data_IF_087569530807
#
_entry.id   IF_087569530807
#
_cell.length_a   1.000
_cell.length_b   1.000
_cell.length_c   1.000
_cell.angle_alpha   90.00
_cell.angle_beta   90.00
_cell.angle_gamma   90.00
#
_symmetry.space_group_name_H-M   'P 1'
#
loop_
_entity.id
_entity.type
_entity.pdbx_description
1 polymer ?
#
# COMPACT_ATOMS: atom_id res chain seq x y z
N UNK A 1 70.33 74.76 22.16
CA UNK A 1 68.82 74.48 21.96
C UNK A 1 68.97 73.88 20.42
N UNK A 2 68.07 73.16 20.08
CA UNK A 2 66.51 72.96 20.24
C UNK A 2 66.04 71.62 20.80
N UNK A 3 64.58 71.48 21.52
CA UNK A 3 63.70 70.46 21.25
C UNK A 3 63.94 69.12 21.69
N UNK A 4 63.02 68.57 23.06
CA UNK A 4 62.81 67.04 23.60
C UNK A 4 61.07 67.32 22.41
N UNK A 5 60.80 66.41 21.70
CA UNK A 5 59.42 66.19 21.39
C UNK A 5 58.53 65.61 23.06
N UNK A 6 57.55 66.39 22.92
CA UNK A 6 56.72 65.64 24.19
C UNK A 6 55.93 64.00 23.81
N UNK A 7 55.78 63.13 24.78
CA UNK A 7 55.05 61.96 24.40
C UNK A 7 53.59 62.48 24.55
N UNK A 8 52.82 61.40 23.71
CA UNK A 8 51.13 61.63 23.69
C UNK A 8 50.89 61.12 24.91
N UNK A 9 50.02 61.16 25.37
CA UNK A 9 48.77 60.49 26.55
C UNK A 9 48.22 60.04 26.04
N UNK A 10 48.28 58.68 26.80
CA UNK A 10 47.32 57.18 25.97
C UNK A 10 45.88 57.62 26.70
N UNK A 11 45.01 58.14 25.37
CA UNK A 11 43.68 58.19 26.02
C UNK A 11 43.23 57.02 25.87
N UNK A 12 42.36 56.50 26.79
CA UNK A 12 41.60 55.00 26.57
C UNK A 12 40.48 54.90 25.90
N UNK A 13 41.21 54.20 24.44
CA UNK A 13 40.10 53.59 23.22
C UNK A 13 39.12 52.55 23.73
N UNK A 14 39.29 51.67 24.68
CA UNK A 14 39.13 50.67 25.34
C UNK A 14 37.57 50.98 25.96
N UNK A 15 37.28 51.94 26.06
CA UNK A 15 35.79 51.74 26.76
C UNK A 15 34.76 52.72 25.75
N UNK A 16 35.01 53.69 24.71
CA UNK A 16 34.42 54.01 23.69
C UNK A 16 34.09 53.08 22.74
N UNK A 17 34.62 52.10 22.38
CA UNK A 17 34.00 51.02 21.50
C UNK A 17 33.33 50.08 22.21
N UNK A 18 33.36 49.76 23.33
CA UNK A 18 32.70 48.76 24.16
C UNK A 18 30.89 49.70 24.19
N UNK A 19 31.40 50.86 24.50
CA UNK A 19 30.02 51.52 24.53
C UNK A 19 29.39 51.64 23.07
N UNK A 20 29.88 51.47 22.46
CA UNK A 20 29.07 51.69 20.56
C UNK A 20 29.07 50.61 20.79
N UNK A 21 29.71 49.19 20.48
CA UNK A 21 29.13 47.94 20.57
C UNK A 21 27.74 47.54 21.20
N UNK A 22 28.03 48.01 22.48
CA UNK A 22 26.50 48.05 23.23
C UNK A 22 25.66 48.62 22.67
N UNK A 23 25.60 50.22 22.30
CA UNK A 23 24.71 51.26 21.78
C UNK A 23 24.10 50.26 20.84
N UNK A 24 25.01 49.73 19.70
CA UNK A 24 24.54 48.85 18.38
C UNK A 24 23.33 47.38 18.60
N UNK A 25 23.77 46.73 19.62
CA UNK A 25 23.22 45.75 20.24
C UNK A 25 22.15 46.04 20.76
N UNK A 26 21.84 47.36 21.43
CA UNK A 26 20.32 48.25 22.21
C UNK A 26 19.70 48.25 20.85
N UNK A 27 20.28 48.90 19.82
CA UNK A 27 19.34 49.53 19.21
C UNK A 27 18.79 48.26 18.01
N UNK A 28 20.07 46.91 17.98
CA UNK A 28 19.53 45.93 16.66
C UNK A 28 17.94 45.32 17.78
N UNK A 29 18.18 45.17 19.07
CA UNK A 29 17.25 44.34 19.84
C UNK A 29 16.03 45.69 19.91
N UNK A 30 16.37 46.94 19.99
CA UNK A 30 14.89 47.34 19.86
C UNK A 30 14.05 47.74 18.60
N UNK A 31 14.85 46.90 17.66
CA UNK A 31 14.65 46.98 16.09
C UNK A 31 13.27 45.77 16.28
N UNK A 32 13.98 44.76 16.76
CA UNK A 32 13.01 43.54 16.86
C UNK A 32 11.63 44.10 18.09
N UNK A 33 10.33 44.72 17.23
CA UNK A 33 9.02 44.86 17.85
C UNK A 33 8.22 43.64 17.52
N UNK A 34 8.26 42.62 18.86
CA UNK A 34 7.43 41.63 19.02
C UNK A 34 6.03 41.76 18.52
N UNK A 35 5.18 42.99 18.48
CA UNK A 35 3.82 43.34 17.74
C UNK A 35 3.83 43.73 16.23
N UNK A 36 5.04 43.41 15.69
CA UNK A 36 4.85 43.53 14.23
C UNK A 36 5.56 41.67 13.88
N UNK A 37 5.00 41.27 14.50
CA UNK A 37 5.06 39.91 14.16
C UNK A 37 4.12 39.47 13.61
N UNK A 38 3.33 39.47 12.19
CA UNK A 38 1.85 39.25 11.87
C UNK A 38 2.39 37.46 12.04
N UNK A 39 1.47 36.77 12.87
CA UNK A 39 1.42 35.80 12.65
C UNK A 39 0.36 35.43 11.22
N UNK A 40 1.54 34.60 10.72
CA UNK A 40 0.61 33.80 9.55
C UNK A 40 -0.17 32.87 9.78
N UNK A 41 -1.76 33.69 9.19
CA UNK A 41 -2.85 32.59 9.04
C UNK A 41 -2.95 31.40 8.37
N UNK A 42 -3.73 30.01 8.63
CA UNK A 42 -3.35 28.56 8.89
C UNK A 42 -1.52 28.62 8.58
N UNK A 43 -0.90 29.08 9.28
CA UNK A 43 0.26 28.47 9.57
C UNK A 43 0.55 26.28 9.10
N UNK A 44 -0.57 26.01 9.82
CA UNK A 44 -0.29 24.71 9.96
C UNK A 44 -0.71 23.89 8.73
N UNK A 45 -1.70 24.52 7.79
CA UNK A 45 -2.16 24.15 6.80
C UNK A 45 -0.55 24.57 5.72
N UNK A 46 -0.06 25.36 6.05
CA UNK A 46 1.30 25.45 5.02
C UNK A 46 2.25 24.95 5.70
N UNK A 47 2.50 24.16 6.62
CA UNK A 47 3.43 23.02 7.46
C UNK A 47 2.92 22.01 6.97
N UNK A 48 1.73 21.72 6.33
CA UNK A 48 1.61 20.40 5.53
C UNK A 48 1.94 20.40 4.73
N UNK A 49 1.48 21.43 3.85
CA UNK A 49 1.45 21.66 2.18
C UNK A 49 3.11 21.58 1.55
N UNK A 50 4.13 22.18 2.72
CA UNK A 50 5.28 22.46 2.17
C UNK A 50 5.97 21.26 2.65
N UNK A 51 5.58 19.91 3.52
CA UNK A 51 6.05 18.75 3.09
C UNK A 51 6.00 17.67 2.24
N UNK A 52 4.52 18.28 1.56
CA UNK A 52 4.11 17.54 0.65
C UNK A 52 5.19 18.28 -0.74
N UNK A 53 5.80 18.96 -0.83
CA UNK A 53 6.72 19.60 -1.81
C UNK A 53 7.72 18.81 -1.79
N UNK A 54 8.69 18.71 -0.42
CA UNK A 54 9.90 17.53 -0.25
C UNK A 54 10.05 16.90 -1.81
N UNK A 55 10.80 16.96 -2.30
CA UNK A 55 11.11 16.12 -3.38
C UNK A 55 11.59 14.63 -3.15
N UNK A 56 10.75 13.90 -3.21
CA UNK A 56 11.47 12.22 -2.68
C UNK A 56 11.52 11.85 -3.89
N UNK A 57 12.98 11.35 -3.99
CA UNK A 57 13.90 10.43 -5.32
C UNK A 57 13.31 9.25 -5.00
N UNK A 58 12.61 8.53 -5.40
CA UNK A 58 11.76 6.87 -5.59
C UNK A 58 12.45 6.08 -6.66
N UNK A 59 13.17 5.34 -5.74
CA UNK A 59 14.13 4.28 -6.58
C UNK A 59 13.42 2.93 -7.19
N UNK A 60 13.90 2.20 -8.07
CA UNK A 60 13.40 1.13 -8.41
C UNK A 60 12.60 0.22 -7.63
N UNK A 61 13.60 -0.58 -6.84
CA UNK A 61 13.68 -1.05 -5.41
C UNK A 61 12.02 -0.70 -4.92
N UNK A 62 12.05 0.70 -4.68
CA UNK A 62 10.80 1.20 -4.14
C UNK A 62 9.93 0.83 -4.19
N UNK A 63 9.57 1.31 -6.09
CA UNK A 63 8.42 0.93 -6.65
C UNK A 63 7.84 -0.59 -6.37
N UNK A 64 8.74 -1.72 -6.70
CA UNK A 64 8.92 -3.51 -6.29
C UNK A 64 8.00 -3.15 -4.99
N UNK A 65 9.08 -2.85 -4.04
CA UNK A 65 7.85 -2.88 -2.64
C UNK A 65 6.57 -2.02 -2.52
N UNK A 66 6.52 -1.23 -2.88
CA UNK A 66 4.96 -0.50 -3.24
C UNK A 66 4.06 -1.67 -3.84
N UNK A 67 4.60 -1.81 -5.20
CA UNK A 67 3.68 -3.33 -6.19
C UNK A 67 3.55 -4.25 -5.27
N UNK A 68 4.22 -4.97 -4.42
CA UNK A 68 4.51 -5.88 -3.76
C UNK A 68 2.84 -5.24 -2.48
N UNK A 69 3.37 -4.28 -1.76
CA UNK A 69 2.19 -3.84 -0.74
C UNK A 69 0.55 -3.62 -1.51
N UNK A 70 0.65 -3.79 -2.71
CA UNK A 70 -0.82 -3.11 -3.51
C UNK A 70 -1.01 -4.04 -3.89
N UNK A 71 -0.05 -5.09 -4.15
CA UNK A 71 -0.82 -6.67 -4.59
C UNK A 71 -1.29 -7.39 -3.71
N UNK A 72 -0.34 -7.14 -1.83
CA UNK A 72 -0.93 -7.80 -0.66
C UNK A 72 -1.81 -7.26 -0.43
N UNK A 73 -2.41 -6.28 -0.43
CA UNK A 73 -3.45 -5.73 0.55
C UNK A 73 -4.79 -5.71 -0.59
N UNK A 74 -4.76 -5.30 -1.95
CA UNK A 74 -5.46 -6.03 -2.61
C UNK A 74 -6.73 -7.55 -2.83
N UNK A 75 -5.15 -8.23 -2.47
CA UNK A 75 -5.64 -10.13 -2.78
C UNK A 75 -5.95 -10.54 -1.26
N UNK A 76 -5.30 -9.56 -0.86
CA UNK A 76 -5.79 -10.08 1.19
C UNK A 76 -7.10 -9.34 1.58
N UNK A 77 -7.79 -8.48 1.10
CA UNK A 77 -8.82 -7.78 0.99
C UNK A 77 -9.74 -8.59 0.25
N UNK A 78 -9.72 -9.10 -1.23
CA UNK A 78 -10.30 -9.88 -1.47
C UNK A 78 -10.86 -11.50 -1.18
N UNK A 79 -9.63 -11.83 -0.59
CA UNK A 79 -9.79 -13.18 -0.03
C UNK A 79 -10.34 -12.95 1.38
N UNK A 80 -10.29 -12.41 2.13
CA UNK A 80 -11.32 -11.66 3.48
C UNK A 80 -13.06 -11.92 2.83
N UNK A 81 -13.01 -10.89 2.14
CA UNK A 81 -14.25 -10.52 1.88
C UNK A 81 -15.09 -11.97 1.22
N UNK A 82 -14.10 -12.76 0.04
CA UNK A 82 -15.10 -13.65 -0.38
C UNK A 82 -14.99 -14.88 1.07
N UNK A 83 -14.34 -14.59 2.08
CA UNK A 83 -14.07 -16.14 3.08
C UNK A 83 -15.70 -15.33 3.88
N UNK A 84 -15.81 -14.11 4.68
CA UNK A 84 -16.63 -13.33 5.28
C UNK A 84 -18.38 -13.89 4.03
N UNK A 85 -18.31 -13.26 2.85
CA UNK A 85 -19.18 -13.65 2.30
C UNK A 85 -19.34 -15.19 1.89
N UNK A 86 -19.16 -15.94 1.93
CA UNK A 86 -19.43 -17.28 1.50
C UNK A 86 -19.64 -18.07 2.76
N UNK A 87 -19.02 -17.53 4.25
CA UNK A 87 -19.61 -17.81 5.22
C UNK A 87 -21.12 -17.88 5.48
N UNK A 88 -21.24 -16.42 5.25
CA UNK A 88 -22.76 -15.84 5.05
C UNK A 88 -24.24 -16.63 4.72
N UNK A 89 -23.37 -16.68 2.76
CA UNK A 89 -24.22 -17.44 2.18
C UNK A 89 -24.52 -18.53 2.32
N UNK A 90 -23.67 -19.59 2.44
CA UNK A 90 -23.59 -21.39 2.87
C UNK A 90 -24.62 -20.82 3.95
N UNK A 91 -24.24 -20.50 5.20
CA UNK A 91 -24.99 -20.51 6.37
C UNK A 91 -26.69 -19.99 6.25
N UNK A 92 -26.45 -19.20 5.07
CA UNK A 92 -28.18 -18.91 4.44
C UNK A 92 -29.21 -19.57 3.42
N UNK A 93 -28.51 -20.64 3.09
CA UNK A 93 -28.73 -20.89 1.91
C UNK A 93 -27.73 -22.13 1.07
N UNK A 94 -26.59 -22.54 1.83
CA UNK A 94 -26.09 -23.50 1.23
C UNK A 94 -25.18 -23.36 -0.18
N UNK A 95 -24.63 -23.79 -0.74
CA UNK A 95 -23.75 -24.36 -1.62
C UNK A 95 -24.46 -23.44 -3.16
N UNK A 96 -25.90 -23.41 -2.88
CA UNK A 96 -27.61 -22.83 -4.15
C UNK A 96 -26.88 -21.71 -3.88
N UNK A 97 -27.34 -20.80 -2.86
CA UNK A 97 -26.53 -19.49 -2.88
C UNK A 97 -25.38 -19.26 -2.94
N UNK A 98 -24.01 -19.46 -2.11
CA UNK A 98 -22.64 -19.01 -1.83
C UNK A 98 -22.22 -19.11 -3.36
N UNK A 99 -22.67 -19.78 -4.38
CA UNK A 99 -22.24 -20.07 -5.54
C UNK A 99 -22.12 -19.03 -6.42
N UNK A 100 -23.38 -18.21 -6.33
CA UNK A 100 -22.77 -17.25 -6.77
C UNK A 100 -22.16 -15.81 -6.52
N UNK A 101 -21.27 -16.48 -5.54
CA UNK A 101 -20.10 -15.38 -4.99
C UNK A 101 -18.66 -15.50 -4.95
N UNK A 102 -18.53 -16.39 -5.99
CA UNK A 102 -17.31 -17.41 -6.26
C UNK A 102 -16.42 -16.34 -7.03
N UNK A 103 -16.39 -15.22 -7.18
CA UNK A 103 -15.68 -13.61 -8.15
C UNK A 103 -15.64 -12.91 -7.08
N UNK A 104 -14.48 -12.50 -6.16
CA UNK A 104 -14.37 -11.53 -5.31
C UNK A 104 -13.51 -10.80 -5.91
N UNK A 105 -13.01 -10.84 -7.24
CA UNK A 105 -12.52 -9.34 -8.06
C UNK A 105 -13.13 -8.29 -8.46
N UNK A 106 -14.76 -8.71 -8.27
CA UNK A 106 -15.97 -7.89 -8.78
C UNK A 106 -16.48 -7.48 -7.60
N UNK A 107 -15.72 -7.34 -6.37
CA UNK A 107 -16.42 -6.85 -4.94
C UNK A 107 -16.66 -5.32 -5.35
N UNK A 108 -17.68 -5.03 -4.93
CA UNK A 108 -17.46 -3.38 -4.55
C UNK A 108 -16.53 -2.37 -4.52
N UNK A 109 -16.19 -2.99 -2.82
CA UNK A 109 -14.58 -2.57 -2.62
C UNK A 109 -13.21 -3.19 -3.25
N UNK A 110 -13.56 -3.87 -3.04
CA UNK A 110 -12.47 -4.86 -4.03
C UNK A 110 -11.94 -3.70 -5.73
N UNK A 111 -13.09 -3.58 -6.51
CA UNK A 111 -13.27 -2.59 -7.45
C UNK A 111 -12.50 -1.12 -6.76
N UNK A 112 -13.24 -0.66 -5.88
CA UNK A 112 -13.09 0.78 -5.47
C UNK A 112 -11.43 0.84 -5.13
N UNK A 113 -11.05 -0.58 -4.16
CA UNK A 113 -9.58 -0.74 -4.06
C UNK A 113 -8.30 -0.84 -5.22
N UNK A 114 -9.02 -1.40 -6.29
CA UNK A 114 -8.33 -1.53 -6.96
C UNK A 114 -8.29 -0.30 -8.69
N UNK A 115 -9.10 0.63 -7.96
CA UNK A 115 -9.29 1.75 -8.98
C UNK A 115 -8.35 2.51 -8.64
N UNK A 116 -8.60 2.91 -7.03
CA UNK A 116 -7.16 3.73 -6.27
C UNK A 116 -5.34 3.15 -6.28
N UNK A 117 -5.59 1.94 -6.81
CA UNK A 117 -4.52 1.75 -6.99
C UNK A 117 -3.65 1.22 -8.37
N UNK A 118 -4.68 1.85 -9.04
CA UNK A 118 -4.51 1.86 -10.75
C UNK A 118 -3.96 -0.10 -10.74
N UNK A 119 -4.73 -0.85 -10.26
CA UNK A 119 -4.34 -2.07 -10.45
C UNK A 119 -5.97 -3.04 -11.26
N UNK A 120 -5.28 -4.04 -11.84
CA UNK A 120 -6.18 -5.03 -12.50
C UNK A 120 -5.75 -6.74 -12.27
N UNK A 121 -6.74 -6.77 -10.74
CA UNK A 121 -6.97 -7.90 -10.60
C UNK A 121 -7.70 -9.04 -10.82
N UNK A 122 -6.86 -10.61 -11.20
CA UNK A 122 -7.37 -11.61 -11.45
C UNK A 122 -7.26 -13.03 -10.78
N UNK A 123 -8.20 -13.57 -10.80
CA UNK A 123 -7.35 -14.83 -10.04
C UNK A 123 -7.21 -15.95 -11.30
N UNK A 124 -5.90 -16.23 -11.31
CA UNK A 124 -6.24 -17.49 -12.40
C UNK A 124 -5.97 -18.87 -11.78
N UNK A 125 -6.22 -20.03 -12.75
CA UNK A 125 -5.66 -21.46 -11.96
C UNK A 125 -5.82 -22.43 -13.39
N UNK A 126 -5.10 -23.42 -13.25
CA UNK A 126 -4.97 -24.83 -14.28
C UNK A 126 -6.38 -25.74 -14.15
N UNK A 127 -7.15 -25.43 -13.23
CA UNK A 127 -8.19 -26.72 -13.21
C UNK A 127 -9.17 -25.16 -12.51
N UNK A 128 -9.97 -24.17 -13.05
CA UNK A 128 -10.78 -23.25 -12.87
C UNK A 128 -12.72 -23.60 -12.49
N UNK A 129 -12.92 -22.93 -12.03
CA UNK A 129 -14.11 -22.87 -11.68
C UNK A 129 -15.11 -22.42 -13.24
N UNK A 130 -14.47 -21.37 -13.48
CA UNK A 130 -14.62 -20.08 -15.04
C UNK A 130 -13.63 -20.75 -15.54
N UNK A 131 -14.29 -20.82 -16.96
CA UNK A 131 -13.10 -20.86 -18.13
C UNK A 131 -12.12 -19.82 -18.02
N UNK A 132 -12.91 -18.43 -18.06
CA UNK A 132 -12.20 -17.35 -18.27
C UNK A 132 -10.99 -17.48 -17.24
N UNK A 133 -10.89 -17.93 -16.21
CA UNK A 133 -9.78 -18.12 -15.03
C UNK A 133 -8.88 -18.70 -15.24
N UNK A 134 -8.70 -19.54 -16.67
CA UNK A 134 -8.04 -20.54 -17.21
C UNK A 134 -6.43 -19.84 -17.06
N UNK A 135 -5.45 -20.30 -16.38
CA UNK A 135 -4.18 -19.81 -16.75
C UNK A 135 -3.27 -21.20 -16.80
N UNK A 136 -1.93 -21.23 -17.84
CA UNK A 136 -0.87 -22.26 -16.78
C UNK A 136 -0.34 -21.30 -15.85
N UNK A 137 0.39 -21.81 -14.82
CA UNK A 137 0.92 -21.38 -13.53
C UNK A 137 2.64 -22.19 -14.14
N UNK A 138 3.77 -21.48 -13.90
CA UNK A 138 5.06 -21.99 -14.16
C UNK A 138 5.02 -22.68 -12.74
N UNK A 139 5.86 -23.91 -13.11
CA UNK A 139 6.36 -24.62 -11.77
C UNK A 139 7.31 -23.36 -10.59
N UNK A 140 7.57 -22.84 -11.11
CA UNK A 140 8.60 -21.84 -10.30
C UNK A 140 7.96 -20.72 -9.68
N UNK A 141 6.57 -20.48 -9.79
CA UNK A 141 5.49 -19.75 -9.71
C UNK A 141 4.71 -20.01 -9.05
N UNK A 142 4.60 -21.47 -8.82
CA UNK A 142 3.79 -22.48 -8.04
C UNK A 142 4.39 -23.00 -6.59
N UNK A 143 5.34 -22.40 -6.12
CA UNK A 143 5.63 -22.73 -4.80
C UNK A 143 4.66 -22.41 -3.78
N UNK A 144 4.84 -23.45 -3.00
CA UNK A 144 3.62 -23.44 -2.00
C UNK A 144 3.99 -22.47 -0.46
N UNK A 145 5.46 -22.03 -0.54
CA UNK A 145 5.95 -21.18 0.54
C UNK A 145 4.57 -20.12 0.03
N UNK A 146 4.39 -18.77 1.18
CA UNK A 146 4.46 -17.76 0.69
C UNK A 146 4.82 -16.74 0.08
N UNK A 147 5.69 -16.86 -0.51
CA UNK A 147 6.08 -16.39 -2.35
C UNK A 147 5.56 -15.95 -2.72
N UNK A 148 5.88 -14.27 -2.63
CA UNK A 148 5.49 -13.64 -3.81
C UNK A 148 5.96 -12.66 -5.02
N UNK A 149 5.67 -13.28 -6.25
CA UNK A 149 6.37 -12.89 -7.90
C UNK A 149 5.68 -11.76 -7.50
N UNK A 150 7.43 -10.79 -7.61
CA UNK A 150 6.98 -9.06 -8.13
C UNK A 150 7.94 -8.78 -9.01
N UNK A 151 7.40 -8.29 -10.14
CA UNK A 151 8.54 -8.25 -11.35
C UNK A 151 7.88 -6.49 -11.83
N UNK A 152 8.62 -6.39 -12.82
CA UNK A 152 8.60 -5.30 -13.43
C UNK A 152 8.54 -5.81 -14.93
N UNK A 153 7.36 -5.41 -15.64
CA UNK A 153 6.91 -6.22 -17.07
C UNK A 153 7.28 -4.82 -17.88
N UNK A 154 7.39 -3.70 -17.71
CA UNK A 154 7.58 -2.56 -18.13
C UNK A 154 8.17 -1.37 -17.90
N UNK A 155 8.44 -0.28 -18.33
CA UNK A 155 8.28 1.28 -17.54
C UNK A 155 7.38 1.72 -16.71
N UNK A 156 6.00 1.43 -17.23
CA UNK A 156 4.67 1.58 -16.50
C UNK A 156 4.19 0.77 -16.17
N UNK A 157 3.97 -0.85 -15.85
CA UNK A 157 3.37 -1.88 -15.67
C UNK A 157 4.50 -2.94 -14.60
N UNK A 158 4.01 -3.04 -13.63
CA UNK A 158 4.28 -4.12 -12.52
C UNK A 158 3.53 -5.43 -12.50
N UNK A 159 4.06 -6.42 -12.47
CA UNK A 159 3.61 -7.18 -11.90
C UNK A 159 3.38 -7.92 -10.86
N UNK A 160 2.43 -8.60 -10.06
CA UNK A 160 1.93 -9.46 -8.86
C UNK A 160 2.03 -10.44 -8.78
N UNK A 161 2.43 -11.39 -8.52
CA UNK A 161 1.48 -13.09 -8.14
C UNK A 161 1.82 -13.35 -6.72
N UNK A 162 0.85 -14.38 -6.39
CA UNK A 162 0.69 -14.55 -4.89
C UNK A 162 -0.21 -16.09 -5.16
N UNK A 163 0.05 -17.02 -4.66
CA UNK A 163 -0.56 -18.44 -4.32
C UNK A 163 -2.03 -18.21 -3.61
N UNK A 164 -2.69 -19.30 -4.14
CA UNK A 164 -4.10 -19.14 -3.72
C UNK A 164 -4.21 -20.82 -3.47
N UNK A 165 -4.22 -20.62 -1.29
CA UNK A 165 -4.35 -22.24 -1.24
C UNK A 165 -5.65 -22.20 -0.38
N UNK A 166 -5.91 -23.39 -0.48
CA UNK A 166 -7.14 -23.55 0.06
C UNK A 166 -7.30 -23.87 1.70
N UNK A 167 -6.92 -22.69 2.58
CA UNK A 167 -6.83 -22.94 4.26
C UNK A 167 -7.81 -22.98 5.03
N UNK A 168 -8.89 -22.98 4.39
CA UNK A 168 -10.32 -23.06 5.31
C UNK A 168 -11.06 -24.43 4.91
N UNK A 169 -11.98 -24.81 5.37
CA UNK A 169 -12.73 -25.83 5.55
C UNK A 169 -13.84 -25.54 4.72
N UNK A 170 -14.33 -24.45 4.77
CA UNK A 170 -15.58 -23.83 3.82
C UNK A 170 -15.31 -23.82 2.56
N UNK A 171 -14.11 -23.66 1.76
CA UNK A 171 -13.60 -23.68 0.85
C UNK A 171 -13.61 -25.03 0.42
N UNK A 172 -13.88 -26.58 0.99
CA UNK A 172 -13.89 -27.56 0.72
C UNK A 172 -15.63 -27.83 0.66
N UNK A 173 -16.84 -27.16 0.85
CA UNK A 173 -17.93 -27.46 0.32
C UNK A 173 -18.45 -27.03 -1.06
N UNK A 174 -17.60 -26.79 -2.03
CA UNK A 174 -17.96 -26.59 -3.44
C UNK A 174 -16.31 -26.86 -3.99
N UNK A 175 -15.49 -27.38 -3.05
CA UNK A 175 -13.43 -27.29 -4.17
C UNK A 175 -13.61 -28.54 -3.49
N UNK A 176 -13.93 -29.39 -2.64
CA UNK A 176 -13.31 -30.04 -1.86
C UNK A 176 -13.91 -32.04 -3.19
N UNK A 177 -13.70 -32.95 -2.62
CA UNK A 177 -13.81 -34.43 -3.11
C UNK A 177 -15.64 -34.43 -3.03
N UNK A 178 -15.98 -34.93 -4.32
CA UNK A 178 -17.26 -35.28 -4.91
C UNK A 178 -17.44 -36.75 -4.44
N UNK A 179 -18.57 -36.57 -3.23
CA UNK A 179 -19.46 -37.52 -2.73
C UNK A 179 -18.88 -37.42 -1.35
N UNK A 180 -17.70 -36.66 -0.74
CA UNK A 180 -17.10 -36.91 0.69
C UNK A 180 -17.69 -35.41 1.22
N UNK A 181 -16.79 -34.16 0.41
CA UNK A 181 -17.01 -33.25 1.33
C UNK A 181 -17.97 -32.60 0.27
N UNK A 182 -18.57 -32.50 -1.14
CA UNK A 182 -19.46 -32.12 -1.58
C UNK A 182 -20.76 -32.86 -1.74
N UNK A 183 -21.63 -32.49 -1.33
CA UNK A 183 -23.17 -33.80 -1.49
C UNK A 183 -22.96 -33.63 -2.85
N UNK A 184 -23.62 -34.74 -3.41
CA UNK A 184 -24.53 -35.04 -4.75
C UNK A 184 -25.20 -34.38 -5.23
N UNK A 185 -26.28 -33.70 -4.50
CA UNK A 185 -27.06 -32.30 -4.77
C UNK A 185 -26.10 -30.94 -4.70
N UNK A 186 -25.45 -30.49 -3.98
CA UNK A 186 -24.27 -29.91 -4.32
C UNK A 186 -23.36 -29.83 -5.61
N UNK A 187 -23.42 -30.28 -5.70
CA UNK A 187 -22.32 -30.84 -6.95
C UNK A 187 -23.78 -30.70 -8.20
N UNK A 188 -24.36 -30.89 -8.19
CA UNK A 188 -25.29 -30.89 -9.16
C UNK A 188 -25.61 -29.47 -9.25
N UNK A 189 -25.92 -28.64 -8.45
CA UNK A 189 -25.85 -27.28 -8.56
C UNK A 189 -24.92 -26.84 -8.64
N UNK A 190 -23.75 -26.99 -8.66
CA UNK A 190 -22.44 -26.39 -9.53
C UNK A 190 -22.59 -26.80 -10.20
N UNK A 191 -22.56 -27.83 -10.79
CA UNK A 191 -22.38 -28.21 -12.62
C UNK A 191 -23.59 -27.62 -12.87
N UNK A 192 -24.88 -27.08 -12.90
CA UNK A 192 -26.36 -26.63 -13.51
C UNK A 192 -25.21 -24.95 -13.52
N UNK A 193 -24.79 -24.28 -12.53
CA UNK A 193 -24.31 -23.08 -12.81
C UNK A 193 -23.17 -22.86 -13.34
N UNK A 194 -22.56 -24.00 -13.28
CA UNK A 194 -20.73 -24.15 -13.66
C UNK A 194 -20.73 -25.59 -15.34
N UNK A 195 -20.84 -25.27 -16.28
CA UNK A 195 -20.82 -26.42 -16.56
C UNK A 195 -19.93 -26.98 -17.11
N UNK A 196 -18.94 -26.02 -17.16
CA UNK A 196 -17.26 -26.40 -17.17
C UNK A 196 -16.49 -26.59 -16.25
N UNK A 197 -16.88 -26.53 -15.04
CA UNK A 197 -15.98 -26.73 -13.73
C UNK A 197 -15.22 -27.97 -13.41
N UNK A 198 -13.86 -27.71 -13.34
CA UNK A 198 -12.28 -28.24 -12.95
C UNK A 198 -12.46 -28.32 -11.88
N UNK A 199 -12.60 -27.62 -11.01
CA UNK A 199 -12.33 -26.89 -9.48
C UNK A 199 -12.95 -27.97 -8.37
N UNK A 200 -12.98 -28.97 -8.46
CA UNK A 200 -13.19 -29.93 -6.98
C UNK A 200 -12.11 -30.73 -6.93
N UNK A 201 -12.29 -31.79 -6.11
CA UNK A 201 -10.97 -33.06 -5.77
C UNK A 201 -9.83 -32.01 -4.71
N UNK A 202 -9.68 -30.82 -4.66
CA UNK A 202 -9.24 -30.05 -3.28
C UNK A 202 -9.26 -30.91 -2.09
N UNK A 203 -8.10 -30.63 -1.21
CA UNK A 203 -7.96 -30.61 0.13
C UNK A 203 -7.50 -29.51 0.48
N UNK A 204 -7.06 -29.53 2.15
CA UNK A 204 -6.48 -28.30 2.78
C UNK A 204 -5.14 -28.35 2.34
N UNK A 205 -4.74 -27.03 2.25
CA UNK A 205 -3.07 -26.53 2.49
C UNK A 205 -2.97 -26.78 0.31
N UNK A 206 -4.18 -27.44 -0.03
CA UNK A 206 -3.27 -27.39 -1.64
C UNK A 206 -4.03 -25.99 -2.25
N UNK A 207 -2.87 -25.78 -3.60
CA UNK A 207 -2.44 -25.25 -4.43
C UNK A 207 -3.74 -24.96 -4.91
N UNK A 208 -4.68 -24.17 -5.15
CA UNK A 208 -5.64 -23.61 -6.41
C UNK A 208 -5.60 -22.90 -7.59
N UNK A 209 -4.55 -22.29 -7.22
CA UNK A 209 -4.21 -21.74 -8.25
C UNK A 209 -3.83 -19.96 -7.80
N UNK A 210 -4.10 -18.96 -8.22
CA UNK A 210 -2.83 -17.42 -8.04
C UNK A 210 -3.88 -16.35 -8.24
N UNK A 211 -3.64 -15.11 -7.42
CA UNK A 211 -3.79 -13.90 -8.06
C UNK A 211 -2.68 -13.44 -8.71
N UNK A 212 -3.00 -12.89 -10.12
CA UNK A 212 -2.40 -12.18 -10.50
C UNK A 212 -2.64 -10.69 -11.25
N UNK A 213 -1.82 -9.71 -10.84
CA UNK A 213 -2.44 -8.37 -10.15
C UNK A 213 -1.16 -7.29 -11.69
N UNK A 214 -2.02 -7.03 -12.16
CA UNK A 214 -1.39 -5.91 -13.31
C UNK A 214 -1.30 -4.70 -12.71
N UNK A 215 -0.37 -3.44 -12.08
CA UNK A 215 -0.65 -2.21 -11.61
C UNK A 215 0.56 -1.75 -12.21
N UNK A 216 -0.18 0.16 -12.40
CA UNK A 216 0.26 1.07 -13.41
C UNK A 216 1.24 1.45 -12.15
N UNK A 217 2.32 1.86 -12.67
CA UNK A 217 3.17 2.96 -11.85
C UNK A 217 3.06 4.09 -11.56
N UNK A 218 1.59 4.77 -11.98
CA UNK A 218 1.57 5.91 -11.20
C UNK A 218 0.77 5.84 -10.27
N UNK A 219 -0.73 4.37 -10.02
CA UNK A 219 -1.01 4.08 -8.83
C UNK A 219 0.19 3.42 -7.86
N UNK A 220 1.84 2.64 -8.35
CA UNK A 220 2.11 2.43 -6.95
C UNK A 220 3.68 3.57 -6.81
N UNK A 221 3.37 4.88 -7.57
CA UNK A 221 4.24 5.71 -7.22
C UNK A 221 3.31 6.60 -6.22
N UNK A 222 2.16 6.66 -6.45
CA UNK A 222 1.10 7.82 -5.86
C UNK A 222 1.06 7.47 -4.45
N UNK A 223 1.05 5.75 -3.56
CA UNK A 223 1.47 5.19 -2.99
C UNK A 223 2.67 5.89 -2.03
N UNK A 224 3.49 5.81 -2.77
CA UNK A 224 5.31 6.63 -1.83
C UNK A 224 5.39 8.01 -1.98
N UNK A 225 4.53 8.67 -3.13
CA UNK A 225 4.44 10.17 -2.99
C UNK A 225 3.40 10.77 -1.91
N UNK A 226 2.64 9.90 -1.68
CA UNK A 226 1.38 10.54 -0.71
C UNK A 226 1.35 12.20 -0.55
N UNK A 227 0.58 13.14 -1.10
CA UNK A 227 1.33 14.51 -0.81
C UNK A 227 0.16 14.62 -0.10
N UNK A 228 -0.64 14.07 1.19
CA UNK A 228 -1.55 14.38 2.21
C UNK A 228 -1.52 13.55 3.21
N UNK A 229 -0.78 12.82 3.37
CA UNK A 229 -0.67 11.67 4.98
C UNK A 229 0.76 12.08 5.31
N UNK A 230 -0.18 12.80 6.37
CA UNK A 230 0.84 12.95 7.85
C UNK A 230 1.78 12.16 8.11
N UNK A 231 3.34 12.48 7.64
CA UNK A 231 4.49 11.29 7.70
C UNK A 231 4.68 10.34 8.57
N UNK A 232 3.85 9.41 8.30
CA UNK A 232 3.33 7.99 9.34
C UNK A 232 5.03 7.14 9.61
N UNK A 233 5.12 8.09 10.73
CA UNK A 233 6.53 7.64 11.71
C UNK A 233 6.64 6.14 11.29
N UNK A 234 7.53 5.37 11.21
CA UNK A 234 7.98 3.75 10.73
C UNK A 234 6.92 2.95 11.69
N UNK A 235 6.96 3.43 13.19
CA UNK A 235 6.17 2.97 14.06
C UNK A 235 4.59 2.87 14.29
N UNK A 236 3.76 3.69 13.14
CA UNK A 236 2.59 4.04 13.23
C UNK A 236 2.82 3.57 11.34
N UNK A 237 3.07 2.94 10.68
CA UNK A 237 2.26 2.50 9.28
C UNK A 237 1.31 1.45 10.01
N UNK A 238 0.38 1.00 9.72
CA UNK A 238 -0.71 -0.15 10.09
C UNK A 238 0.37 -1.41 9.74
N UNK A 239 0.44 -1.88 11.16
CA UNK A 239 1.13 -3.16 10.94
C UNK A 239 -0.26 -4.38 10.55
N UNK A 240 -0.72 -4.31 9.43
CA UNK A 240 -1.79 -5.23 8.28
C UNK A 240 -0.33 -6.34 8.40
N UNK A 241 -1.21 -7.15 9.58
CA UNK A 241 -0.05 -8.34 10.02
C UNK A 241 1.26 -8.17 10.97
#
# INVERSE_FOLDING_TARGET
>A
MPNRPARPEFADAGTTARFSVVLILVLLAAACRPDQIEHLKDTKRIGIETANWEVKRIMPKDLLRAARWAGDSLSATADTLLRQTLGRELAAGGVARAAAFCRPETYPLVDSLAGVLKATPRRVSERPRLPAHQATLPTEQMRTDTTRTISRESQEVFFYQRPIVLNNALCLRCHGEVGKDITAADYTLIRKQYPQDQATGYHLGQQMGAWQISLRRDGVAEFWTMKTRKKWREHKLPKLF
#
